data_IF_468552571525
#
_entry.id   IF_468552571525
#
_cell.length_a   1.000
_cell.length_b   1.000
_cell.length_c   1.000
_cell.angle_alpha   90.00
_cell.angle_beta   90.00
_cell.angle_gamma   90.00
#
_symmetry.space_group_name_H-M   'P 1'
#
loop_
_entity.id
_entity.type
_entity.pdbx_description
1 polymer ?
#
# COMPACT_ATOMS: atom_id res chain seq x y z
N UNK A 1 15.74 -8.76 3.51
CA UNK A 1 15.27 -8.18 3.05
C UNK A 1 14.56 -7.53 3.90
N UNK A 2 13.93 -6.10 4.15
CA UNK A 2 12.86 -5.32 5.39
C UNK A 2 11.64 -5.37 4.82
N UNK A 3 10.25 -5.48 5.12
CA UNK A 3 9.10 -5.21 4.67
C UNK A 3 8.66 -4.20 6.10
N UNK A 4 8.29 -2.88 5.66
CA UNK A 4 8.03 -1.74 6.85
C UNK A 4 6.45 -1.73 6.52
N UNK A 5 5.77 -2.16 7.89
CA UNK A 5 4.18 -1.85 6.96
C UNK A 5 3.30 -3.49 6.40
N UNK A 6 4.52 -4.08 6.58
CA UNK A 6 3.50 -5.78 6.16
C UNK A 6 2.80 -6.13 6.27
N UNK A 7 1.82 -5.26 6.87
CA UNK A 7 0.65 -5.79 7.51
C UNK A 7 -0.53 -5.28 6.21
N UNK A 8 -0.23 -4.97 5.45
CA UNK A 8 -0.62 -4.38 4.00
C UNK A 8 -1.09 -6.28 3.72
N UNK A 9 -1.84 -7.09 3.68
CA UNK A 9 -1.79 -8.39 3.35
C UNK A 9 -1.95 -8.88 1.91
N UNK A 10 -2.86 -7.94 1.29
CA UNK A 10 -2.78 -8.00 0.16
C UNK A 10 -1.02 -7.50 -0.89
N UNK A 11 -0.92 -6.52 -0.45
CA UNK A 11 0.41 -5.89 -0.90
C UNK A 11 1.64 -7.20 -0.65
N UNK A 12 1.42 -7.17 0.42
CA UNK A 12 3.25 -7.59 0.77
C UNK A 12 2.58 -9.33 -0.12
N UNK A 13 1.70 -9.62 0.38
CA UNK A 13 1.34 -11.22 -0.21
C UNK A 13 1.82 -11.68 -2.07
N UNK A 14 1.17 -10.28 -2.54
CA UNK A 14 1.61 -10.14 -4.22
C UNK A 14 3.29 -9.88 -4.24
N UNK A 15 4.35 -9.14 -3.68
CA UNK A 15 5.44 -9.11 -3.43
C UNK A 15 6.55 -10.45 -2.91
N UNK A 16 5.67 -10.62 -2.10
CA UNK A 16 6.24 -12.13 -1.49
C UNK A 16 5.79 -13.20 -2.45
N UNK A 17 5.09 -13.53 -3.19
CA UNK A 17 5.12 -14.33 -4.37
C UNK A 17 6.11 -14.09 -5.50
N UNK A 18 6.15 -12.60 -6.17
CA UNK A 18 7.16 -12.68 -7.04
C UNK A 18 8.93 -12.84 -6.33
N UNK A 19 8.97 -12.73 -5.33
CA UNK A 19 10.06 -13.20 -4.56
C UNK A 19 10.57 -14.79 -4.71
N UNK A 20 9.22 -15.58 -4.24
CA UNK A 20 9.42 -16.98 -3.94
C UNK A 20 9.60 -17.62 -5.62
N UNK A 21 9.37 -17.27 -6.47
CA UNK A 21 9.21 -17.54 -7.76
C UNK A 21 10.83 -17.06 -8.19
N UNK A 22 11.20 -16.28 -7.66
CA UNK A 22 12.27 -15.65 -8.40
C UNK A 22 14.05 -16.75 -7.69
N UNK A 23 14.53 -17.53 -8.07
CA UNK A 23 15.78 -18.46 -7.82
C UNK A 23 16.68 -17.87 -7.01
N UNK A 24 17.09 -16.76 -7.76
CA UNK A 24 18.22 -16.09 -7.30
C UNK A 24 18.13 -15.14 -5.78
N UNK A 25 17.18 -15.57 -5.14
CA UNK A 25 16.58 -14.77 -4.32
C UNK A 25 16.32 -15.92 -3.29
N UNK A 26 16.60 -17.07 -3.17
CA UNK A 26 15.88 -18.43 -2.52
C UNK A 26 17.09 -18.85 -1.14
N UNK A 27 18.29 -17.85 -1.58
CA UNK A 27 18.99 -18.14 0.32
C UNK A 27 18.65 -16.65 1.07
N UNK A 28 17.63 -15.82 1.07
CA UNK A 28 17.72 -14.60 1.90
C UNK A 28 16.89 -14.74 2.38
N UNK A 29 16.90 -13.76 3.29
CA UNK A 29 16.36 -13.24 4.65
C UNK A 29 14.91 -12.59 4.54
N UNK A 30 14.15 -12.93 4.65
CA UNK A 30 12.44 -11.83 4.84
C UNK A 30 12.50 -11.57 6.08
N UNK A 31 12.20 -10.19 6.41
CA UNK A 31 11.77 -9.64 7.92
C UNK A 31 10.64 -8.82 7.77
N UNK A 32 9.55 -9.16 8.00
CA UNK A 32 7.95 -8.50 7.90
C UNK A 32 7.75 -7.85 8.95
N UNK A 33 8.05 -6.32 9.00
CA UNK A 33 7.61 -5.46 10.14
C UNK A 33 6.27 -4.79 10.13
N UNK A 34 5.42 -4.84 11.55
CA UNK A 34 4.08 -3.91 11.24
C UNK A 34 3.97 -4.03 12.53
N UNK A 35 3.54 -2.84 13.28
CA UNK A 35 2.80 -2.34 14.24
C UNK A 35 1.80 -2.76 14.60
N UNK A 36 0.75 -4.06 13.81
CA UNK A 36 -0.26 -4.21 14.03
C UNK A 36 -0.31 -5.84 14.38
N UNK A 37 -0.10 -6.58 15.23
CA UNK A 37 0.30 -8.00 15.72
C UNK A 37 -0.43 -8.95 15.14
N UNK A 38 -1.72 -8.40 14.77
CA UNK A 38 -3.03 -9.44 14.25
C UNK A 38 -2.38 -9.45 12.78
N UNK A 39 -2.34 -8.39 12.00
CA UNK A 39 -2.22 -8.66 10.71
C UNK A 39 -0.44 -8.97 10.51
N UNK A 40 0.37 -8.92 10.96
CA UNK A 40 1.63 -9.29 11.19
C UNK A 40 1.44 -10.84 11.03
N UNK A 41 0.61 -11.15 12.21
CA UNK A 41 0.59 -12.93 12.37
C UNK A 41 0.16 -12.98 11.00
N UNK A 42 -0.74 -12.44 10.42
CA UNK A 42 -2.08 -13.05 9.54
C UNK A 42 -0.47 -13.22 8.03
N UNK A 43 0.26 -12.19 7.78
CA UNK A 43 1.35 -12.61 6.88
C UNK A 43 2.54 -13.58 7.20
N UNK A 44 2.72 -13.38 8.04
CA UNK A 44 3.91 -14.11 8.47
C UNK A 44 3.48 -15.82 8.71
N UNK A 45 2.00 -15.84 8.97
CA UNK A 45 1.88 -17.56 9.00
C UNK A 45 1.29 -17.71 7.11
N UNK A 46 0.86 -16.70 6.41
CA UNK A 46 1.25 -16.82 4.74
C UNK A 46 2.42 -16.82 4.19
N UNK A 47 3.71 -16.61 4.93
CA UNK A 47 4.63 -16.24 4.12
C UNK A 47 5.50 -17.58 4.69
N UNK A 48 5.64 -18.02 6.03
CA UNK A 48 6.30 -19.64 6.40
C UNK A 48 5.28 -20.46 5.72
N UNK A 49 4.34 -20.67 5.30
CA UNK A 49 3.25 -21.50 4.89
C UNK A 49 3.91 -22.18 3.47
N UNK A 50 4.13 -20.82 2.41
CA UNK A 50 4.80 -20.99 1.04
C UNK A 50 6.12 -20.98 1.58
N UNK A 51 6.77 -20.74 2.15
CA UNK A 51 8.25 -21.17 2.25
C UNK A 51 8.61 -22.78 2.39
N UNK A 52 7.59 -23.26 3.30
CA UNK A 52 7.77 -24.69 3.71
C UNK A 52 6.48 -25.39 2.66
N UNK A 53 5.82 -25.01 1.98
CA UNK A 53 5.25 -25.98 1.12
C UNK A 53 5.34 -25.70 -0.55
N UNK A 54 6.64 -25.15 -0.68
CA UNK A 54 6.96 -24.67 -1.74
C UNK A 54 8.54 -25.15 -1.55
N UNK A 55 9.26 -25.75 -0.32
CA UNK A 55 10.50 -25.75 0.30
C UNK A 55 12.15 -25.00 -0.38
N UNK A 56 11.60 -23.59 -0.06
CA UNK A 56 12.13 -22.68 -0.05
C UNK A 56 13.71 -22.65 1.24
N UNK A 57 14.37 -22.25 0.57
CA UNK A 57 15.69 -21.88 1.13
C UNK A 57 15.45 -20.53 2.07
N UNK A 58 14.46 -19.73 1.96
CA UNK A 58 13.83 -18.32 2.48
C UNK A 58 13.58 -18.48 4.33
N UNK A 59 14.44 -17.39 4.74
CA UNK A 59 14.08 -17.69 6.35
C UNK A 59 13.24 -15.79 6.64
N UNK A 60 11.99 -16.13 6.86
CA UNK A 60 10.81 -15.28 7.35
C UNK A 60 10.61 -15.22 8.62
N UNK A 61 11.18 -13.95 9.34
CA UNK A 61 11.00 -13.27 10.86
C UNK A 61 9.79 -12.11 10.65
N UNK A 62 9.64 -11.97 11.98
CA UNK A 62 8.61 -11.15 12.14
C UNK A 62 8.64 -10.19 13.08
N UNK A 63 8.88 -8.77 13.38
CA UNK A 63 8.92 -7.88 14.28
C UNK A 63 7.97 -6.85 14.13
N UNK A 64 7.57 -6.37 15.32
CA UNK A 64 7.21 -5.13 15.71
C UNK A 64 8.34 -4.16 15.85
N UNK A 65 9.56 -4.23 16.01
CA UNK A 65 10.22 -3.65 16.19
C UNK A 65 11.39 -3.07 14.80
N UNK A 66 11.17 -1.85 14.36
CA UNK A 66 11.58 -1.42 13.11
C UNK A 66 13.10 -1.42 12.88
N UNK A 67 13.86 -0.93 14.07
CA UNK A 67 15.15 -0.90 13.83
C UNK A 67 15.78 -2.77 14.58
N UNK A 68 15.41 -3.39 14.30
CA UNK A 68 15.02 -4.76 14.05
C UNK A 68 15.44 -5.30 12.60
N UNK A 69 14.00 -4.90 12.30
CA UNK A 69 13.81 -5.16 10.73
C UNK A 69 14.59 -5.06 9.67
N UNK A 70 15.40 -3.29 9.99
CA UNK A 70 16.44 -2.63 9.25
C UNK A 70 17.96 -3.28 9.40
N UNK A 71 18.20 -3.61 10.44
CA UNK A 71 19.81 -3.46 11.29
C UNK A 71 20.49 -4.06 10.25
N UNK A 72 20.31 -4.98 9.41
CA UNK A 72 21.47 -5.81 8.34
C UNK A 72 20.86 -6.04 6.66
N UNK A 73 19.67 -4.78 6.66
CA UNK A 73 19.08 -5.08 5.13
C UNK A 73 19.49 -4.31 4.12
N UNK A 74 19.86 -5.32 3.15
CA UNK A 74 20.23 -4.93 1.69
C UNK A 74 19.05 -3.89 0.86
N UNK A 75 17.72 -4.77 1.31
CA UNK A 75 16.30 -3.57 0.26
C UNK A 75 15.63 -3.91 1.52
N UNK A 76 14.97 -2.21 1.58
CA UNK A 76 13.62 -1.86 2.22
C UNK A 76 12.41 -1.71 1.55
N UNK A 77 11.45 -2.47 1.61
CA UNK A 77 10.27 -1.96 0.97
C UNK A 77 8.96 -1.80 2.29
N UNK A 78 8.82 -0.28 1.60
CA UNK A 78 7.93 0.33 2.81
C UNK A 78 6.49 0.48 2.16
N UNK A 79 5.69 -0.03 3.06
CA UNK A 79 4.18 0.08 2.30
C UNK A 79 3.49 0.61 3.66
N UNK A 80 3.80 1.37 4.10
CA UNK A 80 3.38 2.14 5.48
C UNK A 80 1.95 3.18 5.24
N UNK A 81 1.24 2.95 5.44
CA UNK A 81 0.34 3.98 5.58
C UNK A 81 -0.02 4.90 6.91
N UNK A 82 0.98 5.88 7.19
CA UNK A 82 1.32 6.24 8.66
C UNK A 82 -0.15 6.63 9.57
N UNK A 83 -0.80 7.17 8.49
CA UNK A 83 -1.74 7.68 9.32
C UNK A 83 -3.53 6.90 8.45
N UNK A 84 -3.39 5.95 8.35
CA UNK A 84 -4.36 5.32 7.81
C UNK A 84 -5.05 5.85 6.75
N UNK A 85 -6.70 5.47 6.12
CA UNK A 85 -7.52 5.94 4.73
C UNK A 85 -8.19 6.72 5.76
N UNK A 86 -8.74 6.70 7.37
CA UNK A 86 -9.55 7.41 8.00
C UNK A 86 -8.83 9.08 7.99
N UNK A 87 -7.84 9.31 7.81
CA UNK A 87 -7.29 10.84 7.81
C UNK A 87 -7.46 11.04 6.62
N UNK A 88 -6.96 10.40 5.12
CA UNK A 88 -7.57 10.78 4.21
C UNK A 88 -9.14 11.03 3.85
N UNK A 89 -10.06 10.39 4.50
CA UNK A 89 -11.70 10.42 4.75
C UNK A 89 -11.88 11.62 5.23
N UNK A 90 -11.35 12.25 6.58
CA UNK A 90 -10.96 13.23 7.44
C UNK A 90 -10.86 14.58 6.80
N UNK A 91 -9.83 14.36 5.45
CA UNK A 91 -9.24 15.71 5.03
C UNK A 91 -10.38 16.15 4.00
N UNK A 92 -10.85 15.09 3.50
CA UNK A 92 -11.56 15.15 2.24
C UNK A 92 -13.24 15.86 2.73
N UNK A 93 -13.24 15.51 3.95
CA UNK A 93 -14.83 15.71 4.40
C UNK A 93 -14.45 17.46 4.69
N UNK A 94 -13.46 17.87 5.60
CA UNK A 94 -12.78 19.11 5.89
C UNK A 94 -13.24 19.84 4.59
N UNK A 95 -12.44 19.37 3.48
CA UNK A 95 -11.91 20.45 2.29
C UNK A 95 -13.58 20.56 1.70
N UNK A 96 -14.43 19.41 1.58
CA UNK A 96 -15.81 19.59 1.19
C UNK A 96 -16.69 20.33 1.45
N UNK A 97 -16.45 20.43 2.86
CA UNK A 97 -17.13 21.56 3.71
C UNK A 97 -17.05 22.75 3.36
N UNK A 98 -15.61 22.88 2.99
CA UNK A 98 -14.68 24.80 2.51
C UNK A 98 -14.62 24.88 1.57
N UNK A 99 -15.42 24.16 0.62
CA UNK A 99 -15.98 24.55 -0.61
C UNK A 99 -14.72 24.51 -1.84
N UNK A 100 -13.68 23.73 -0.72
CA UNK A 100 -12.29 23.46 -1.72
C UNK A 100 -12.44 21.75 -2.51
N UNK A 101 -12.87 21.47 -3.77
CA UNK A 101 -12.69 20.13 -4.03
C UNK A 101 -11.42 19.99 -4.48
N UNK A 102 -10.52 18.76 -3.63
CA UNK A 102 -9.71 18.42 -3.83
C UNK A 102 -9.84 17.34 -4.98
N UNK A 103 -9.72 17.42 -6.12
CA UNK A 103 -9.57 16.85 -7.44
C UNK A 103 -7.82 16.46 -7.67
N UNK A 104 -7.54 16.66 -6.55
CA UNK A 104 -5.97 15.84 -7.09
C UNK A 104 -5.51 14.97 -5.81
N UNK A 105 -5.97 13.94 -5.17
CA UNK A 105 -5.38 13.10 -4.50
C UNK A 105 -6.77 12.18 -4.42
N UNK A 106 -7.00 11.24 -5.38
CA UNK A 106 -7.50 10.14 -5.80
C UNK A 106 -9.20 10.05 -6.21
N UNK A 107 -8.84 9.64 -7.31
CA UNK A 107 -9.89 8.76 -7.97
C UNK A 107 -9.68 7.97 -9.10
N UNK A 108 -8.73 7.57 -10.15
CA UNK A 108 -9.00 6.69 -11.08
C UNK A 108 -8.86 5.48 -10.96
N UNK A 109 -8.56 4.87 -9.93
CA UNK A 109 -8.38 3.26 -9.56
C UNK A 109 -9.58 2.37 -9.10
N UNK A 110 -10.48 4.03 -8.45
CA UNK A 110 -11.57 2.99 -8.03
C UNK A 110 -13.21 3.47 -8.25
N UNK A 111 -13.62 4.03 -9.07
CA UNK A 111 -15.00 4.20 -9.54
C UNK A 111 -15.18 3.41 -11.16
N UNK A 112 -14.90 2.28 -10.73
CA UNK A 112 -16.10 1.66 -12.29
C UNK A 112 -16.84 2.47 -13.18
N UNK A 113 -16.74 2.14 -14.56
CA UNK A 113 -17.38 2.84 -15.48
C UNK A 113 -18.28 3.74 -15.62
N UNK A 114 -19.24 3.46 -14.93
CA UNK A 114 -20.62 4.03 -15.05
C UNK A 114 -20.88 5.21 -14.71
N UNK A 115 -20.43 5.28 -13.20
CA UNK A 115 -20.90 6.78 -12.47
C UNK A 115 -20.34 7.89 -12.71
N UNK A 116 -19.08 8.20 -13.79
CA UNK A 116 -18.90 8.99 -14.52
C UNK A 116 -19.35 10.31 -15.22
N UNK A 117 -20.48 10.05 -15.78
CA UNK A 117 -21.67 10.53 -16.61
C UNK A 117 -22.53 11.78 -15.18
N UNK A 118 -22.34 11.20 -14.46
CA UNK A 118 -23.73 12.17 -13.65
C UNK A 118 -22.74 13.19 -13.27
N UNK A 119 -21.82 12.99 -12.73
CA UNK A 119 -21.18 14.01 -11.98
C UNK A 119 -20.14 15.11 -13.07
N UNK A 120 -20.28 15.11 -14.19
CA UNK A 120 -20.07 16.05 -15.34
C UNK A 120 -21.33 16.36 -15.93
N UNK A 121 -22.01 16.52 -15.30
CA UNK A 121 -23.75 16.92 -16.39
C UNK A 121 -24.11 18.53 -15.85
N UNK A 122 -23.38 19.01 -14.84
CA UNK A 122 -24.15 20.31 -14.32
C UNK A 122 -23.09 21.65 -14.78
N UNK A 123 -21.85 21.41 -15.73
CA UNK A 123 -21.52 22.85 -15.41
C UNK A 123 -21.83 23.30 -16.97
N UNK A 124 -22.75 24.56 -17.15
CA UNK A 124 -22.29 24.90 -18.41
C UNK A 124 -23.30 26.42 -18.26
N UNK A 125 -22.42 27.39 -17.10
CA UNK A 125 -21.80 28.55 -17.38
C UNK A 125 -21.11 29.62 -16.42
N UNK A 126 -19.86 29.61 -17.63
CA UNK A 126 -19.30 30.95 -17.07
C UNK A 126 -17.95 30.63 -16.52
N UNK A 127 -17.00 30.22 -16.99
CA UNK A 127 -15.70 30.60 -17.22
C UNK A 127 -14.33 30.78 -18.95
N UNK A 128 -14.88 32.28 -19.30
CA UNK A 128 -14.48 32.32 -20.57
C UNK A 128 -12.56 32.10 -20.09
N UNK A 129 -11.72 31.58 -20.74
CA UNK A 129 -10.39 31.66 -20.62
C UNK A 129 -9.58 32.38 -21.60
N UNK A 130 -9.42 33.53 -22.25
CA UNK A 130 -8.93 34.56 -22.95
C UNK A 130 -7.42 34.28 -22.62
N UNK A 131 -6.29 33.26 -23.69
CA UNK A 131 -5.34 33.17 -23.38
C UNK A 131 -4.28 34.38 -24.39
N UNK A 132 -3.31 34.87 -23.43
CA UNK A 132 -2.23 35.93 -24.57
C UNK A 132 -1.61 35.33 -25.56
N UNK A 133 -1.32 35.92 -27.19
CA UNK A 133 -0.46 35.81 -27.72
C UNK A 133 -0.48 37.49 -28.15
#
# INVERSE_FOLDING_TARGET
MAFIGAGSARWTSRILMDIFLNRDLHNSEIWLMDIDSYRLQIIGTYAKRYVEELKLSIKVFATRDRREAVRDADFVISTVLAKGYTHYETMREISERHGSFIAGVVLSEYIGNEERTLMLGSESSGFSYTSPH
#
